data_IF_370589165394
#
_entry.id   IF_370589165394
#
_cell.length_a   1.000
_cell.length_b   1.000
_cell.length_c   1.000
_cell.angle_alpha   90.00
_cell.angle_beta   90.00
_cell.angle_gamma   90.00
#
_symmetry.space_group_name_H-M   'P 1'
#
loop_
_entity.id
_entity.type
_entity.pdbx_description
1 polymer ?
#
# COMPACT_ATOMS: atom_id res chain seq x y z
N UNK A 1 4.66 15.23 4.42
CA UNK A 1 5.10 14.78 6.00
C UNK A 1 4.60 13.10 5.58
N UNK A 2 5.52 12.39 6.24
CA UNK A 2 6.05 11.02 6.22
C UNK A 2 6.59 9.80 7.40
N UNK A 3 6.01 9.06 7.50
CA UNK A 3 6.00 8.05 8.53
C UNK A 3 5.88 6.71 8.10
N UNK A 4 6.47 5.84 9.34
CA UNK A 4 6.20 4.40 9.17
C UNK A 4 6.53 3.34 9.96
N UNK A 5 5.75 3.09 10.97
CA UNK A 5 4.86 2.27 11.52
C UNK A 5 5.11 0.57 11.77
N UNK A 6 5.83 -0.04 11.64
CA UNK A 6 5.86 -1.91 11.69
C UNK A 6 5.59 -2.38 13.32
N UNK A 7 4.36 -2.61 13.19
CA UNK A 7 3.83 -3.41 14.80
C UNK A 7 4.21 -4.83 14.67
N UNK A 8 4.57 -5.72 13.74
CA UNK A 8 4.98 -6.81 13.85
C UNK A 8 6.16 -7.29 13.34
N UNK A 9 7.15 -7.41 14.32
CA UNK A 9 8.40 -7.97 13.86
C UNK A 9 8.36 -8.74 12.76
N UNK A 10 7.95 -9.33 12.20
CA UNK A 10 8.28 -10.04 11.05
C UNK A 10 7.96 -9.81 9.88
N UNK A 11 7.51 -8.72 9.86
CA UNK A 11 7.14 -7.51 8.53
C UNK A 11 8.59 -6.35 8.66
N UNK A 12 9.40 -6.30 9.74
CA UNK A 12 10.87 -5.38 9.76
C UNK A 12 11.47 -5.56 8.50
N UNK A 13 11.46 -6.96 7.99
CA UNK A 13 12.54 -6.53 6.73
C UNK A 13 11.96 -5.99 5.59
N UNK A 14 10.61 -5.51 5.65
CA UNK A 14 9.95 -4.36 4.47
C UNK A 14 10.25 -3.06 5.04
N UNK A 15 10.65 -2.92 6.44
CA UNK A 15 11.15 -1.12 6.22
C UNK A 15 11.61 -0.53 5.43
N UNK A 16 12.58 -1.09 4.53
CA UNK A 16 13.64 -0.72 3.38
C UNK A 16 12.81 -0.37 2.13
N UNK A 17 11.95 -1.11 1.83
CA UNK A 17 10.81 -1.28 0.76
C UNK A 17 9.75 0.29 0.97
N UNK A 18 9.34 0.49 2.31
CA UNK A 18 8.62 1.38 2.76
C UNK A 18 9.25 2.73 2.58
N UNK A 19 10.57 2.81 3.13
CA UNK A 19 11.31 4.02 3.03
C UNK A 19 11.69 4.60 1.16
N UNK A 20 12.26 3.41 0.49
CA UNK A 20 12.47 3.21 -1.13
C UNK A 20 10.93 4.14 -1.87
N UNK A 21 10.09 3.14 -0.84
CA UNK A 21 8.80 3.60 -1.70
C UNK A 21 7.88 5.26 -1.61
N UNK A 22 8.51 6.16 -0.65
CA UNK A 22 8.77 7.44 -0.63
C UNK A 22 9.58 7.61 -1.68
N UNK A 23 10.97 7.48 -1.90
CA UNK A 23 11.50 8.21 -2.71
C UNK A 23 11.14 7.63 -4.85
N UNK A 24 10.45 6.62 -4.49
CA UNK A 24 9.94 6.20 -5.44
C UNK A 24 8.60 7.28 -6.22
N UNK A 25 7.96 7.64 -5.18
CA UNK A 25 6.98 8.62 -5.55
C UNK A 25 7.50 9.96 -6.18
N UNK A 26 8.61 9.99 -4.99
CA UNK A 26 9.18 11.16 -5.58
C UNK A 26 9.94 11.54 -6.71
N UNK A 27 10.20 10.50 -7.24
CA UNK A 27 10.86 11.18 -8.40
C UNK A 27 10.25 10.31 -9.48
N UNK A 28 9.37 9.68 -9.36
CA UNK A 28 8.21 10.07 -10.58
C UNK A 28 7.74 10.86 -11.03
N UNK A 29 7.23 11.36 -9.61
CA UNK A 29 6.52 13.22 -9.70
C UNK A 29 7.42 13.93 -10.42
N UNK A 30 9.06 14.16 -9.95
CA UNK A 30 9.75 14.54 -10.62
C UNK A 30 9.54 15.08 -11.96
N UNK A 31 9.90 13.64 -12.41
CA UNK A 31 10.03 13.50 -14.43
C UNK A 31 8.60 13.97 -14.73
N UNK A 32 7.29 13.48 -14.59
CA UNK A 32 5.95 13.47 -14.46
C UNK A 32 5.77 14.88 -14.40
N UNK A 33 6.13 15.50 -13.23
CA UNK A 33 5.38 17.13 -13.20
C UNK A 33 4.31 16.98 -12.08
N UNK A 34 3.53 17.72 -12.05
CA UNK A 34 1.96 18.41 -11.65
C UNK A 34 1.16 17.84 -12.15
N UNK A 35 1.32 17.20 -13.14
CA UNK A 35 -0.13 16.89 -13.45
C UNK A 35 -0.56 15.85 -13.32
N UNK A 36 -0.15 14.69 -12.86
CA UNK A 36 -0.16 13.30 -12.50
C UNK A 36 0.37 12.59 -11.64
N UNK A 37 0.21 11.97 -10.35
CA UNK A 37 0.60 11.40 -9.49
C UNK A 37 0.31 10.09 -9.33
N UNK A 38 1.22 8.92 -9.15
CA UNK A 38 0.77 8.12 -9.08
C UNK A 38 -0.86 7.16 -7.95
N UNK A 39 -0.35 7.66 -7.25
CA UNK A 39 -1.70 7.48 -6.30
C UNK A 39 -3.23 7.68 -6.92
N UNK A 40 -3.54 8.24 -7.97
CA UNK A 40 -4.12 9.39 -8.56
C UNK A 40 -5.11 7.95 -9.46
N UNK A 41 -4.29 6.89 -9.59
CA UNK A 41 -4.86 6.06 -10.71
C UNK A 41 -5.31 4.88 -10.20
N UNK A 42 -4.57 3.92 -10.05
CA UNK A 42 -5.09 2.08 -9.22
C UNK A 42 -4.34 0.98 -8.48
N UNK A 43 -4.93 0.68 -7.79
CA UNK A 43 -3.59 -0.49 -7.22
C UNK A 43 -2.52 -0.48 -7.72
N UNK A 44 -2.88 -0.99 -9.62
CA UNK A 44 -1.21 -1.79 -10.48
C UNK A 44 -0.22 -0.54 -10.76
N UNK A 45 -0.59 1.06 -10.26
CA UNK A 45 0.23 1.79 -10.51
C UNK A 45 0.97 1.65 -9.25
N UNK A 46 0.07 1.90 -8.29
CA UNK A 46 1.25 1.87 -6.71
C UNK A 46 1.51 0.78 -6.52
N UNK A 47 1.20 -0.82 -6.72
CA UNK A 47 2.41 -2.18 -7.05
C UNK A 47 3.19 -1.36 -7.74
N UNK A 48 3.10 -1.22 -8.72
CA UNK A 48 4.81 -0.73 -9.95
C UNK A 48 5.43 0.01 -9.04
N UNK A 49 5.13 0.71 -8.00
CA UNK A 49 6.04 1.81 -7.31
C UNK A 49 6.75 1.26 -6.02
N UNK A 50 5.77 0.29 -5.43
CA UNK A 50 6.56 -0.52 -4.58
C UNK A 50 6.98 -1.40 -4.83
N UNK A 51 7.06 -1.93 -6.22
CA UNK A 51 7.59 -3.02 -6.56
C UNK A 51 9.17 -2.50 -7.05
N UNK A 52 9.57 -1.20 -7.52
CA UNK A 52 10.36 -0.52 -7.96
C UNK A 52 11.25 -0.26 -6.76
N UNK A 53 10.31 0.28 -5.57
CA UNK A 53 10.93 0.57 -4.24
C UNK A 53 11.40 -0.66 -3.62
N UNK A 54 11.21 -2.10 -4.10
CA UNK A 54 11.88 -3.54 -3.46
C UNK A 54 12.88 -3.69 -4.20
N UNK A 55 12.95 -3.46 -5.52
CA UNK A 55 14.81 -3.38 -6.14
C UNK A 55 15.47 -2.55 -5.64
N UNK A 56 14.75 -1.34 -5.71
CA UNK A 56 15.73 -0.18 -5.01
C UNK A 56 16.62 -0.54 -3.65
N UNK A 57 15.70 -1.48 -2.45
CA UNK A 57 16.28 -1.88 -1.24
C UNK A 57 16.86 -3.44 -1.45
N UNK A 58 17.61 -3.91 -2.54
CA UNK A 58 18.30 -4.78 -2.83
C UNK A 58 17.00 -5.93 -2.29
N UNK A 59 16.39 -6.30 -2.87
CA UNK A 59 15.28 -7.49 -2.75
C UNK A 59 14.75 -7.86 -3.91
N UNK A 60 14.49 -8.71 -4.21
CA UNK A 60 14.11 -9.06 -5.62
C UNK A 60 12.17 -9.28 -5.50
N UNK A 61 11.96 -9.02 -6.55
CA UNK A 61 10.31 -8.86 -6.79
C UNK A 61 9.34 -9.00 -8.11
N UNK A 62 8.27 -9.81 -8.04
CA UNK A 62 7.49 -10.42 -9.03
C UNK A 62 6.28 -9.88 -8.70
N UNK A 63 5.56 -8.89 -9.76
CA UNK A 63 4.58 -8.86 -9.96
C UNK A 63 3.33 -9.78 -10.70
N UNK A 64 2.05 -10.08 -10.36
CA UNK A 64 1.14 -11.07 -10.50
C UNK A 64 2.32 -12.54 -10.81
N UNK A 65 3.23 -12.49 -9.67
CA UNK A 65 3.71 -13.98 -9.61
C UNK A 65 3.14 -15.50 -9.43
N UNK A 66 2.89 -16.54 -9.65
CA UNK A 66 2.29 -17.92 -9.90
C UNK A 66 2.27 -18.00 -8.32
N UNK A 67 1.28 -18.66 -7.90
CA UNK A 67 0.94 -19.11 -6.88
C UNK A 67 0.12 -20.29 -7.03
N UNK A 68 -0.52 -21.54 -5.60
CA UNK A 68 -1.73 -21.84 -5.50
C UNK A 68 -2.40 -21.28 -4.84
N UNK A 69 -3.60 -21.63 -4.92
CA UNK A 69 -4.89 -21.16 -4.28
C UNK A 69 -5.51 -21.99 -3.36
N UNK A 70 -6.08 -22.41 -2.22
CA UNK A 70 -7.03 -22.91 -1.68
C UNK A 70 -8.15 -22.68 -2.53
N UNK A 71 -8.88 -23.68 -2.84
CA UNK A 71 -10.39 -23.68 -3.00
C UNK A 71 -11.03 -24.85 -2.11
N UNK A 72 -12.67 -25.01 -2.40
CA UNK A 72 -13.09 -25.96 -1.75
C UNK A 72 -12.54 -27.31 -2.02
N UNK A 73 -12.75 -27.11 -3.51
CA UNK A 73 -11.76 -28.61 -4.38
C UNK A 73 -10.50 -29.11 -4.47
N UNK A 74 -9.96 -28.25 -3.53
CA UNK A 74 -8.82 -28.19 -3.12
C UNK A 74 -7.39 -27.40 -3.59
N UNK A 75 -6.36 -27.17 -4.36
CA UNK A 75 -5.88 -26.22 -5.03
C UNK A 75 -5.82 -26.10 -6.52
N UNK A 76 -5.95 -24.60 -6.51
CA UNK A 76 -5.87 -24.34 -8.02
C UNK A 76 -4.68 -23.30 -8.50
N UNK A 77 -4.24 -23.32 -9.59
CA UNK A 77 -3.38 -22.15 -10.18
C UNK A 77 -3.92 -21.06 -9.87
N UNK A 78 -2.93 -19.93 -9.14
CA UNK A 78 -3.43 -18.68 -8.83
C UNK A 78 -2.15 -17.41 -9.08
N UNK A 79 -2.34 -16.49 -8.66
CA UNK A 79 -1.27 -15.42 -8.54
C UNK A 79 -1.66 -14.58 -7.33
N UNK A 80 -0.25 -14.07 -7.02
CA UNK A 80 -0.18 -13.10 -5.85
C UNK A 80 0.01 -11.45 -6.69
N UNK A 81 -0.59 -10.94 -5.98
CA UNK A 81 -0.19 -9.61 -6.80
C UNK A 81 1.07 -8.93 -7.04
N UNK A 82 1.54 -9.37 -5.62
CA UNK A 82 3.54 -9.11 -5.76
C UNK A 82 4.16 -10.48 -4.96
N UNK A 83 5.53 -10.48 -5.41
CA UNK A 83 6.00 -11.24 -4.68
C UNK A 83 7.43 -10.29 -4.15
N UNK A 84 8.18 -10.27 -2.78
CA UNK A 84 9.03 -9.74 -2.30
C UNK A 84 10.06 -10.62 -1.66
N UNK A 85 10.80 -10.40 -1.61
CA UNK A 85 11.93 -11.46 -0.45
C UNK A 85 13.11 -10.91 -0.73
N UNK A 86 14.13 -11.38 0.35
CA UNK A 86 15.64 -11.25 0.60
C UNK A 86 15.46 -13.12 0.10
N UNK A 87 16.93 -13.41 1.05
CA UNK A 87 17.05 -14.71 0.96
C UNK A 87 16.58 -15.67 2.06
N UNK A 88 16.50 -14.32 3.31
CA UNK A 88 15.76 -15.32 4.55
C UNK A 88 14.52 -14.75 4.85
N UNK A 89 14.44 -13.85 3.99
CA UNK A 89 12.77 -13.66 4.20
C UNK A 89 11.86 -13.65 2.60
N UNK A 90 10.54 -13.99 2.75
CA UNK A 90 9.66 -13.43 1.47
C UNK A 90 8.21 -12.95 1.89
N UNK A 91 7.36 -12.69 1.47
CA UNK A 91 6.36 -11.96 1.27
C UNK A 91 5.70 -12.21 -0.14
N UNK A 92 4.13 -12.16 0.49
CA UNK A 92 2.70 -12.69 -0.94
C UNK A 92 2.11 -11.73 -0.29
N UNK A 93 1.77 -10.96 -1.71
CA UNK A 93 0.35 -10.20 -1.45
C UNK A 93 -0.39 -9.77 -2.04
N UNK A 94 -1.63 -9.45 -1.42
CA UNK A 94 -2.89 -9.62 -1.73
C UNK A 94 -3.43 -7.61 -2.41
N UNK A 95 -3.32 -7.05 -3.00
CA UNK A 95 -3.20 -5.73 -3.05
C UNK A 95 -4.78 -4.86 -3.11
N UNK A 96 -5.02 -4.09 -2.99
CA UNK A 96 -6.34 -3.49 -3.65
C UNK A 96 -6.18 -2.16 -2.95
N UNK A 97 -6.75 -0.84 -3.86
CA UNK A 97 -6.97 0.29 -3.70
C UNK A 97 -7.92 1.36 -2.94
N UNK A 98 -8.13 2.11 -2.14
CA UNK A 98 -9.36 2.91 -2.09
C UNK A 98 -9.37 4.78 -2.00
N UNK A 99 -10.20 5.10 -2.35
CA UNK A 99 -10.41 6.88 -1.96
C UNK A 99 -11.22 7.14 -1.17
N UNK A 100 -11.22 7.17 -0.02
CA UNK A 100 -11.77 7.85 0.65
C UNK A 100 -11.39 9.41 1.10
N UNK A 101 -12.59 9.82 1.58
CA UNK A 101 -12.59 11.26 1.91
C UNK A 101 -11.66 11.42 3.33
N UNK A 102 -10.67 12.39 3.18
CA UNK A 102 -10.02 12.55 4.08
C UNK A 102 -10.43 12.81 5.76
N UNK A 103 -11.79 12.59 5.91
CA UNK A 103 -12.05 13.16 7.41
C UNK A 103 -13.04 11.33 7.75
N UNK A 104 -13.12 10.44 6.81
CA UNK A 104 -13.91 9.59 6.40
C UNK A 104 -13.46 8.16 5.73
N UNK A 105 -12.02 7.64 6.75
CA UNK A 105 -11.14 6.38 6.10
C UNK A 105 -12.31 5.23 5.52
N UNK A 106 -13.08 4.58 6.71
CA UNK A 106 -13.62 3.53 6.66
C UNK A 106 -12.92 2.72 6.29
N UNK A 107 -11.61 2.25 6.27
CA UNK A 107 -11.23 1.14 6.01
C UNK A 107 -11.28 -0.37 6.40
N UNK A 108 -12.17 -0.81 7.59
CA UNK A 108 -12.07 -1.63 7.97
C UNK A 108 -12.18 -3.01 7.40
N UNK A 109 -13.81 -2.55 6.67
CA UNK A 109 -13.90 -4.07 5.89
C UNK A 109 -13.13 -3.75 4.50
N UNK A 110 -12.65 -3.06 4.30
CA UNK A 110 -11.45 -3.20 2.78
C UNK A 110 -10.15 -4.00 3.38
N UNK A 111 -9.91 -3.57 4.63
CA UNK A 111 -8.61 -4.50 5.07
C UNK A 111 -8.81 -5.88 5.42
N UNK A 112 -10.27 -5.76 6.15
CA UNK A 112 -10.74 -7.56 5.70
C UNK A 112 -11.07 -8.19 4.56
N UNK A 113 -11.36 -7.64 3.69
CA UNK A 113 -11.77 -7.95 2.51
C UNK A 113 -10.48 -8.56 2.00
N UNK A 114 -9.20 -7.69 1.82
CA UNK A 114 -7.80 -8.01 1.32
C UNK A 114 -7.14 -8.66 2.13
N UNK A 115 -7.47 -9.01 3.33
CA UNK A 115 -6.44 -9.63 4.31
C UNK A 115 -7.15 -11.57 3.67
N UNK A 116 -8.66 -11.19 3.96
CA UNK A 116 -9.35 -12.82 3.05
C UNK A 116 -8.68 -13.13 1.72
N UNK A 117 -8.46 -12.28 1.18
CA UNK A 117 -8.08 -12.66 -0.04
C UNK A 117 -6.70 -13.28 -0.29
N UNK A 118 -5.34 -12.44 0.69
CA UNK A 118 -4.59 -13.01 1.09
C UNK A 118 -4.53 -14.33 1.75
N UNK A 119 -5.33 -14.66 2.25
CA UNK A 119 -4.87 -16.17 2.92
C UNK A 119 -5.24 -17.25 2.43
N UNK A 120 -5.96 -16.88 1.05
CA UNK A 120 -5.99 -18.03 -0.19
C UNK A 120 -4.99 -18.23 -0.66
N UNK A 121 -3.73 -18.03 -0.36
CA UNK A 121 -2.85 -17.90 -1.14
C UNK A 121 -2.05 -19.35 -0.50
N UNK A 122 -2.03 -20.48 -0.52
CA UNK A 122 -1.65 -22.48 -0.22
C UNK A 122 -0.06 -22.11 0.54
N UNK A 123 0.68 -21.13 -0.12
CA UNK A 123 1.92 -21.36 0.95
C UNK A 123 2.12 -21.06 2.35
N UNK A 124 1.47 -22.15 3.24
CA UNK A 124 1.60 -22.12 4.40
C UNK A 124 2.56 -21.77 5.47
N UNK A 125 3.80 -22.11 4.87
CA UNK A 125 4.98 -21.52 5.99
C UNK A 125 5.42 -20.15 5.63
N UNK A 126 4.71 -19.06 4.39
CA UNK A 126 5.04 -18.23 4.19
C UNK A 126 4.20 -16.78 4.45
N UNK A 127 4.87 -15.72 5.03
CA UNK A 127 4.22 -14.61 5.05
C UNK A 127 3.12 -14.34 4.14
N UNK A 128 2.09 -14.12 3.93
CA UNK A 128 0.97 -13.22 3.67
C UNK A 128 0.33 -12.28 3.83
N UNK A 129 0.20 -11.32 2.85
CA UNK A 129 0.04 -10.13 3.57
C UNK A 129 -1.48 -9.38 2.59
N UNK A 130 -2.58 -8.88 3.04
CA UNK A 130 -3.34 -8.35 2.96
C UNK A 130 -2.30 -6.77 2.52
N UNK A 131 -2.37 -6.17 1.44
CA UNK A 131 -2.13 -5.10 1.48
C UNK A 131 -2.87 -3.80 0.62
N UNK A 132 -3.17 -2.54 1.52
CA UNK A 132 -4.46 -1.83 1.22
C UNK A 132 -3.48 -0.45 0.96
N UNK A 133 -3.79 0.19 -0.32
CA UNK A 133 -3.17 1.10 -0.64
C UNK A 133 -4.82 2.40 -0.45
N UNK A 134 -4.54 3.11 0.08
CA UNK A 134 -5.11 4.62 0.73
C UNK A 134 -4.91 6.12 -0.06
N UNK A 135 -5.65 6.33 -1.15
CA UNK A 135 -5.26 7.53 -1.76
C UNK A 135 -6.08 8.54 -1.44
N UNK A 136 -6.35 9.17 0.26
CA UNK A 136 -7.74 10.33 0.67
C UNK A 136 -7.92 11.24 -0.69
N UNK A 137 -8.72 11.90 -0.44
CA UNK A 137 -9.21 12.75 -1.20
C UNK A 137 -10.24 13.71 -0.47
N UNK A 138 -10.63 15.21 -1.30
CA UNK A 138 -11.22 16.73 -0.57
C UNK A 138 -11.57 17.78 -2.03
N UNK A 139 -12.90 17.65 -1.76
CA UNK A 139 -13.15 18.29 -3.25
C UNK A 139 -12.93 20.22 -3.31
N UNK A 140 -12.79 20.93 -1.65
CA UNK A 140 -12.87 21.95 -2.32
C UNK A 140 -11.85 22.49 -2.11
N UNK A 141 -10.89 22.55 -0.92
CA UNK A 141 -9.35 22.77 -0.29
C UNK A 141 -8.48 22.26 -0.22
N UNK A 142 -7.25 22.00 -0.60
CA UNK A 142 -6.14 21.18 -0.24
C UNK A 142 -6.44 20.62 1.86
N UNK A 143 -6.02 19.88 2.04
CA UNK A 143 -6.21 19.07 3.35
C UNK A 143 -5.35 19.77 4.08
N UNK A 144 -5.75 19.90 5.22
CA UNK A 144 -4.84 21.30 6.45
C UNK A 144 -4.12 20.35 7.08
N UNK A 145 -2.63 20.73 7.84
CA UNK A 145 -1.91 20.12 8.58
C UNK A 145 -2.56 18.84 9.68
N UNK A 146 -3.39 19.67 10.15
CA UNK A 146 -4.12 18.97 11.34
C UNK A 146 -4.80 18.15 10.84
N UNK A 147 -5.76 17.92 9.78
CA UNK A 147 -6.37 16.87 8.93
C UNK A 147 -5.52 15.92 8.57
N UNK A 148 -4.51 16.27 8.30
CA UNK A 148 -3.33 14.94 7.88
C UNK A 148 -2.94 14.56 8.98
N UNK A 149 -2.94 15.21 10.04
CA UNK A 149 -2.73 14.71 11.45
C UNK A 149 -3.77 13.76 12.06
N UNK A 150 -4.90 13.90 11.98
CA UNK A 150 -6.30 13.20 12.32
C UNK A 150 -6.53 12.09 11.73
N UNK A 151 -6.00 12.33 10.33
CA UNK A 151 -5.99 11.09 9.10
C UNK A 151 -5.10 10.12 9.67
N UNK A 152 -3.60 10.43 10.05
CA UNK A 152 -2.72 9.55 10.31
C UNK A 152 -2.89 8.75 11.65
N UNK A 153 -3.41 9.69 12.43
CA UNK A 153 -4.12 8.68 13.92
C UNK A 153 -5.23 8.19 13.73
N UNK A 154 -5.92 8.10 13.03
CA UNK A 154 -6.90 7.25 11.99
C UNK A 154 -6.57 5.73 11.40
N UNK A 155 -5.60 5.98 10.78
CA UNK A 155 -4.90 4.87 10.07
C UNK A 155 -3.81 3.86 10.97
N UNK A 156 -3.27 4.42 12.13
CA UNK A 156 -2.99 3.88 12.91
C UNK A 156 -4.20 2.95 13.91
N UNK A 157 -4.88 3.46 13.95
CA UNK A 157 -6.28 3.01 14.93
C UNK A 157 -6.76 1.54 14.63
N UNK A 158 -6.43 1.51 13.11
CA UNK A 158 -6.67 -0.20 11.97
C UNK A 158 -6.31 -1.39 12.19
N UNK A 159 -5.39 -0.82 13.24
CA UNK A 159 -4.48 -2.21 14.06
C UNK A 159 -3.70 -3.46 12.74
N UNK A 160 -2.98 -2.99 11.86
CA UNK A 160 -2.45 -3.45 11.11
C UNK A 160 -0.96 -3.45 11.29
N UNK A 161 -0.44 -4.79 10.60
CA UNK A 161 0.98 -4.91 10.86
C UNK A 161 1.94 -4.22 10.56
N UNK A 162 2.00 -2.93 9.60
CA UNK A 162 2.92 -2.03 9.22
C UNK A 162 1.72 -1.06 8.64
N UNK A 163 2.14 0.25 8.80
CA UNK A 163 1.44 1.37 7.99
C UNK A 163 2.57 1.95 7.65
N UNK A 164 2.30 2.89 6.27
CA UNK A 164 3.61 3.70 5.99
C UNK A 164 2.61 5.03 5.25
N UNK A 165 3.03 6.11 5.05
CA UNK A 165 1.89 7.33 4.45
C UNK A 165 3.48 8.56 4.13
N UNK A 166 2.61 9.12 2.97
CA UNK A 166 3.35 9.78 2.22
C UNK A 166 2.64 10.87 2.16
N UNK A 167 2.64 12.04 2.41
CA UNK A 167 1.78 13.80 2.21
C UNK A 167 2.75 14.07 1.65
N UNK A 168 3.54 14.72 0.51
CA UNK A 168 4.26 15.45 0.12
C UNK A 168 3.97 16.77 -0.17
N UNK A 169 4.78 17.76 0.48
CA UNK A 169 3.87 19.13 0.21
C UNK A 169 3.53 19.83 -0.80
N UNK A 170 4.45 19.73 -1.88
CA UNK A 170 4.74 20.31 -3.34
C UNK A 170 3.09 20.04 -3.92
N UNK A 171 3.05 18.63 -3.87
CA UNK A 171 1.99 17.57 -4.40
C UNK A 171 0.27 17.80 -3.58
N UNK A 172 0.09 18.43 -2.41
CA UNK A 172 -1.50 18.95 -1.61
C UNK A 172 -2.07 20.03 -2.35
N UNK A 173 -1.63 20.75 -3.39
CA UNK A 173 -2.34 21.39 -3.70
C UNK A 173 -3.05 21.24 -5.26
N UNK A 174 -2.50 19.83 -6.16
CA UNK A 174 -2.69 19.41 -7.40
C UNK A 174 -4.20 18.77 -6.73
N UNK A 175 -4.94 19.20 -8.38
CA UNK A 175 -6.09 18.56 -8.59
C UNK A 175 -6.02 17.57 -9.58
N UNK A 176 -7.12 16.11 -9.80
CA UNK A 176 -7.38 15.54 -10.24
C UNK A 176 -8.19 16.35 -11.70
N UNK A 177 -8.56 15.45 -12.59
CA UNK A 177 -9.48 15.85 -13.36
C UNK A 177 -10.84 16.22 -13.16
N UNK A 178 -11.48 15.54 -12.07
CA UNK A 178 -12.51 15.51 -11.35
C UNK A 178 -12.31 16.85 -10.13
N UNK A 179 -11.68 17.71 -10.09
CA UNK A 179 -11.21 18.68 -9.19
C UNK A 179 -10.98 18.27 -7.83
N UNK A 180 -10.63 16.99 -7.54
CA UNK A 180 -10.65 16.54 -6.45
C UNK A 180 -9.16 16.82 -5.71
N UNK A 181 -8.93 17.11 -4.52
CA UNK A 181 -7.43 16.85 -4.23
C UNK A 181 -6.91 16.27 -3.68
N UNK A 182 -5.87 15.08 -3.59
CA UNK A 182 -5.37 14.28 -3.28
C UNK A 182 -4.01 14.84 -2.33
N UNK A 183 -4.21 14.59 -0.93
CA UNK A 183 -2.92 15.12 -0.27
C UNK A 183 -1.80 14.27 -0.11
N UNK A 184 -1.84 12.77 -0.32
CA UNK A 184 -0.93 11.90 -0.85
C UNK A 184 -1.74 10.28 -0.98
N UNK A 185 -0.72 9.46 -0.44
CA UNK A 185 -1.32 7.88 -0.01
C UNK A 185 -0.12 8.17 1.02
N UNK A 186 -1.68 6.46 1.57
CA UNK A 186 -0.88 5.21 2.44
C UNK A 186 -0.89 4.04 2.06
N UNK A 187 -0.28 3.26 2.95
CA UNK A 187 0.05 1.93 2.28
C UNK A 187 -0.17 1.29 4.02
N UNK A 188 -1.30 -0.33 3.83
CA UNK A 188 -1.51 -0.49 5.48
C UNK A 188 -1.27 -2.25 5.11
N UNK A 189 -0.37 -3.05 5.44
CA UNK A 189 0.01 -4.21 5.58
C UNK A 189 -0.56 -5.05 6.91
N UNK A 190 -1.65 -5.71 6.78
CA UNK A 190 -1.65 -6.75 7.13
C UNK A 190 -1.52 -8.06 7.15
N UNK A 191 -1.13 -9.08 7.98
CA UNK A 191 -0.94 -10.18 8.20
C UNK A 191 -2.00 -11.31 7.96
N UNK A 192 -1.85 -11.84 6.33
CA UNK A 192 -3.28 -13.08 6.60
C UNK A 192 -3.22 -14.04 7.27
N UNK A 193 -3.25 -14.23 8.64
CA UNK A 193 -2.84 -15.11 9.53
C UNK A 193 -4.27 -16.43 9.22
N UNK A 194 -3.60 -17.46 9.38
CA UNK A 194 -4.29 -18.89 8.94
C UNK A 194 -5.36 -19.42 10.16
#
# INVERSE_FOLDING_TARGET
MQGIIISNPKLEFLRPVLERWFDCIDRYNAVRGDNETPYWLDEKANLGLLSAAAWMAEMVTLQQSPTRKHIEEGERNGRADLFIATPESRAWLQATQRWPRVNSLNLTQALQDITSDAKRISYASDLKLGCLFVAPHKAQQGATPEELQDMVDDLQKEHTCAVAWYFPYAYRKLRNEGGHYHPGIAVLLKEARG
#
